data_IF_632356249145
#
_entry.id   IF_632356249145
#
_cell.length_a   1.000
_cell.length_b   1.000
_cell.length_c   1.000
_cell.angle_alpha   90.00
_cell.angle_beta   90.00
_cell.angle_gamma   90.00
#
_symmetry.space_group_name_H-M   'P 1'
#
loop_
_entity.id
_entity.type
_entity.pdbx_description
1 polymer ?
#
# COMPACT_ATOMS: atom_id res chain seq x y z
N UNK A 1 -1.31 -1.11 -9.92
CA UNK A 1 0.12 -1.73 -8.82
C UNK A 1 0.83 -0.48 -9.16
N UNK A 2 1.24 0.27 -10.14
CA UNK A 2 2.33 1.48 -10.42
C UNK A 2 2.76 1.85 -9.10
N UNK A 3 1.94 2.94 -8.55
CA UNK A 3 1.50 3.52 -7.55
C UNK A 3 2.75 3.37 -6.22
N UNK A 4 2.05 1.80 -5.95
CA UNK A 4 2.74 1.18 -4.76
C UNK A 4 3.68 0.24 -4.95
N UNK A 5 4.50 0.13 -6.17
CA UNK A 5 5.83 0.07 -6.64
C UNK A 5 7.09 1.09 -7.16
N UNK A 6 6.45 2.95 -7.19
CA UNK A 6 6.93 3.94 -7.59
C UNK A 6 7.18 3.91 -6.16
N UNK A 7 6.03 4.24 -5.38
CA UNK A 7 5.94 4.54 -3.39
C UNK A 7 7.54 3.89 -2.86
N UNK A 8 7.59 2.01 -2.85
CA UNK A 8 8.52 1.62 -2.55
C UNK A 8 9.79 1.89 -3.29
N UNK A 9 9.91 1.99 -4.58
CA UNK A 9 11.25 2.33 -4.88
C UNK A 9 11.58 3.79 -4.48
N UNK A 10 10.74 4.81 -4.13
CA UNK A 10 11.16 6.18 -3.81
C UNK A 10 11.73 5.95 -1.86
N UNK A 11 11.73 4.70 -1.60
CA UNK A 11 11.92 4.39 -0.36
C UNK A 11 10.92 4.56 0.79
N UNK A 12 9.11 4.71 0.41
CA UNK A 12 8.11 4.95 0.91
C UNK A 12 7.99 3.97 1.21
N UNK A 13 7.44 4.03 2.56
CA UNK A 13 6.63 2.88 3.34
C UNK A 13 4.84 2.79 3.43
N UNK A 14 4.61 1.82 3.21
CA UNK A 14 3.26 1.36 2.79
C UNK A 14 2.29 0.42 3.82
N UNK A 15 1.17 1.04 4.27
CA UNK A 15 0.12 -0.18 5.22
C UNK A 15 -1.31 -0.35 4.54
N UNK A 16 -1.43 -1.42 5.02
CA UNK A 16 -2.99 -1.86 4.84
C UNK A 16 -3.57 -1.26 5.81
N UNK A 17 -4.61 -0.31 5.68
CA UNK A 17 -5.32 0.11 6.55
C UNK A 17 -6.88 -1.02 6.47
N UNK A 18 -7.15 -1.83 5.31
CA UNK A 18 -8.61 -2.51 5.54
C UNK A 18 -8.29 -2.99 4.00
N UNK A 19 -9.17 -4.10 4.10
CA UNK A 19 -9.38 -4.89 2.94
C UNK A 19 -10.97 -5.38 3.37
N UNK A 20 -11.54 -5.47 1.72
CA UNK A 20 -12.67 -5.34 1.37
C UNK A 20 -12.57 -6.60 0.11
N UNK A 21 -13.91 -7.23 -0.23
CA UNK A 21 -13.93 -8.29 -1.13
C UNK A 21 -13.06 -7.71 -2.29
N UNK A 22 -13.05 -6.92 -3.04
CA UNK A 22 -12.09 -6.86 -3.71
C UNK A 22 -11.78 -5.11 -4.17
N UNK A 23 -11.40 -4.82 -2.62
CA UNK A 23 -11.06 -3.26 -2.92
C UNK A 23 -10.05 -2.82 -1.25
N UNK A 24 -8.97 -2.60 -1.90
CA UNK A 24 -7.73 -2.25 -0.90
C UNK A 24 -7.88 -0.99 -0.60
N UNK A 25 -7.43 -0.66 0.85
CA UNK A 25 -6.94 0.41 1.42
C UNK A 25 -6.15 0.42 1.91
N UNK A 26 -4.88 1.65 1.37
CA UNK A 26 -3.59 1.52 1.56
C UNK A 26 -2.89 3.18 2.03
N UNK A 27 -2.30 2.75 3.41
CA UNK A 27 -1.65 4.41 3.37
C UNK A 27 -0.63 4.09 3.11
N UNK A 28 -0.03 5.46 2.84
CA UNK A 28 1.13 5.38 2.24
C UNK A 28 1.79 6.42 3.20
N UNK A 29 3.13 6.06 3.60
CA UNK A 29 3.88 6.59 4.67
C UNK A 29 5.20 7.24 4.18
N UNK A 30 5.76 8.56 4.71
CA UNK A 30 6.82 8.60 4.30
C UNK A 30 8.10 7.35 4.98
N UNK A 31 9.57 7.80 4.65
CA UNK A 31 10.09 6.71 4.31
C UNK A 31 10.80 7.30 6.33
N UNK A 32 10.43 8.25 7.28
CA UNK A 32 10.71 8.24 8.29
C UNK A 32 9.30 7.96 9.47
N UNK A 33 8.65 7.02 8.98
CA UNK A 33 8.02 6.36 9.52
C UNK A 33 6.38 6.66 10.25
N UNK A 34 6.47 7.84 10.93
CA UNK A 34 5.45 8.56 11.37
C UNK A 34 3.96 8.79 10.30
N UNK A 35 4.09 9.74 9.86
CA UNK A 35 3.40 10.32 8.79
C UNK A 35 2.19 9.70 7.67
N UNK A 36 1.29 9.27 8.02
CA UNK A 36 0.37 8.85 6.06
C UNK A 36 0.59 10.09 5.69
N UNK A 37 1.11 10.23 4.41
CA UNK A 37 1.13 11.19 3.92
C UNK A 37 -0.30 11.02 2.48
N UNK A 38 -0.46 10.42 1.99
CA UNK A 38 -1.77 9.60 1.45
C UNK A 38 -2.21 8.41 1.49
N UNK A 39 -3.43 8.41 1.29
CA UNK A 39 -4.35 7.13 1.15
C UNK A 39 -5.00 6.30 -0.66
N UNK A 40 -4.53 5.57 -0.62
CA UNK A 40 -4.39 4.74 -1.97
C UNK A 40 -5.94 3.89 -1.46
N UNK A 41 -6.94 4.28 -2.44
CA UNK A 41 -8.00 3.03 -2.41
C UNK A 41 -7.91 2.60 -3.81
N UNK A 42 -7.76 0.77 -3.69
CA UNK A 42 -8.13 0.44 -5.26
C UNK A 42 -8.64 -1.08 -5.00
N UNK A 43 -8.91 -0.98 -6.35
CA UNK A 43 -10.32 -2.67 -6.89
C UNK A 43 -9.23 -3.00 -7.64
N UNK A 44 -7.98 -2.61 -7.90
CA UNK A 44 -7.36 -3.27 -9.24
C UNK A 44 -7.01 -5.05 -8.62
N UNK A 45 -7.10 -5.75 -9.69
CA UNK A 45 -6.57 -7.29 -9.13
C UNK A 45 -5.28 -7.10 -9.19
N UNK A 46 -4.56 -6.79 -9.85
CA UNK A 46 -3.12 -7.01 -10.05
C UNK A 46 -2.52 -6.16 -8.66
N UNK A 47 -2.67 -4.94 -8.19
CA UNK A 47 -2.35 -4.49 -6.73
C UNK A 47 -2.96 -5.87 -5.72
N UNK A 48 -4.55 -6.35 -5.81
CA UNK A 48 -4.80 -7.26 -4.24
C UNK A 48 -3.85 -8.66 -4.83
N UNK A 49 -3.52 -9.02 -5.95
CA UNK A 49 -2.47 -9.81 -5.68
C UNK A 49 -0.89 -9.44 -5.08
N UNK A 50 -0.36 -8.75 -5.47
CA UNK A 50 1.27 -8.23 -5.73
C UNK A 50 0.61 -7.86 -3.77
N UNK A 51 -0.23 -7.34 -3.02
CA UNK A 51 -0.65 -7.02 -1.68
C UNK A 51 -0.36 -8.37 -0.86
N UNK A 52 -1.23 -9.44 -1.39
CA UNK A 52 -1.59 -10.52 -1.07
C UNK A 52 -1.88 -10.20 0.11
N UNK A 53 -1.27 -11.78 1.33
CA UNK A 53 -1.73 -11.71 2.05
C UNK A 53 -0.94 -10.65 3.37
N UNK A 54 0.46 -9.67 2.71
CA UNK A 54 0.97 -8.50 3.33
C UNK A 54 0.34 -7.33 3.75
N UNK A 55 0.27 -7.21 5.27
CA UNK A 55 -0.41 -6.12 6.07
C UNK A 55 0.51 -4.85 5.63
N UNK A 56 1.77 -4.85 5.32
CA UNK A 56 2.74 -3.25 5.03
C UNK A 56 3.85 -3.98 4.07
N UNK A 57 5.00 -2.62 3.67
CA UNK A 57 5.81 -3.22 2.92
C UNK A 57 7.10 -3.89 3.78
N UNK A 58 6.93 -3.61 4.83
CA UNK A 58 7.91 -4.43 5.87
C UNK A 58 8.64 -5.67 6.20
N UNK A 59 6.97 -6.18 6.29
CA UNK A 59 6.08 -7.74 6.50
C UNK A 59 6.69 -8.55 5.40
#
# INVERSE_FOLDING_TARGET
METLRRWTDVGGTWRVHGRRRDTLIIGLYRCDGGEEVDRLISADPDLLRYVGDRTDSEA
#
